data_IF_423949613957
#
_entry.id   IF_423949613957
#
_cell.length_a   1.000
_cell.length_b   1.000
_cell.length_c   1.000
_cell.angle_alpha   90.00
_cell.angle_beta   90.00
_cell.angle_gamma   90.00
#
_symmetry.space_group_name_H-M   'P 1'
#
loop_
_entity.id
_entity.type
_entity.pdbx_description
1 polymer ?
#
# COMPACT_ATOMS: atom_id res chain seq x y z
N UNK A 1 -9.11 6.61 -22.42
CA UNK A 1 -7.63 5.50 -22.21
C UNK A 1 -6.99 4.83 -23.42
N UNK A 2 -7.37 4.07 -24.13
CA UNK A 2 -6.59 3.10 -25.53
C UNK A 2 -6.79 4.35 -26.35
N UNK A 3 -7.34 4.93 -26.80
CA UNK A 3 -7.02 5.80 -28.09
C UNK A 3 -6.28 7.27 -27.47
N UNK A 4 -5.66 7.18 -26.24
CA UNK A 4 -4.75 8.35 -25.64
C UNK A 4 -3.63 7.79 -25.80
N UNK A 5 -3.40 6.21 -25.43
CA UNK A 5 -2.30 5.66 -25.56
C UNK A 5 -1.94 5.39 -27.29
N UNK A 6 -3.42 5.55 -27.59
CA UNK A 6 -2.45 5.05 -29.43
C UNK A 6 -2.33 6.48 -30.07
N UNK A 7 -2.68 7.94 -29.36
CA UNK A 7 -2.43 8.68 -29.72
C UNK A 7 -0.37 9.49 -29.13
N UNK A 8 -0.25 8.70 -28.60
CA UNK A 8 1.42 9.03 -27.90
C UNK A 8 2.05 8.48 -28.96
N UNK A 9 3.23 9.91 -29.14
CA UNK A 9 4.10 10.01 -30.26
C UNK A 9 5.65 10.07 -29.56
N UNK A 10 6.52 10.30 -30.59
CA UNK A 10 7.86 10.07 -30.16
C UNK A 10 8.22 11.52 -29.59
N UNK A 11 7.36 12.71 -29.74
CA UNK A 11 7.89 14.18 -29.24
C UNK A 11 7.41 13.89 -27.98
N UNK A 12 6.51 13.23 -26.90
CA UNK A 12 5.97 13.18 -26.10
C UNK A 12 7.02 12.12 -25.19
N UNK A 13 7.51 11.01 -25.50
CA UNK A 13 8.27 9.62 -25.28
C UNK A 13 9.36 10.30 -24.71
N UNK A 14 10.22 10.57 -26.13
CA UNK A 14 11.57 11.22 -25.99
C UNK A 14 12.39 11.84 -24.76
N UNK A 15 11.58 12.66 -24.58
CA UNK A 15 12.45 13.10 -23.15
C UNK A 15 12.20 12.16 -21.80
N UNK A 16 10.85 11.27 -21.58
CA UNK A 16 11.24 10.68 -21.00
C UNK A 16 11.73 9.61 -20.94
N UNK A 17 12.17 8.74 -22.12
CA UNK A 17 12.93 8.07 -22.04
C UNK A 17 14.49 8.13 -22.24
N UNK A 18 15.09 9.78 -22.63
CA UNK A 18 16.19 10.47 -22.04
C UNK A 18 16.59 10.42 -21.20
N UNK A 19 15.45 10.70 -19.89
CA UNK A 19 15.46 10.84 -18.93
C UNK A 19 15.68 9.25 -17.73
N UNK A 20 14.62 7.82 -18.24
CA UNK A 20 14.94 6.87 -17.95
C UNK A 20 16.29 6.11 -18.04
N UNK A 21 17.08 6.46 -19.50
CA UNK A 21 18.17 5.99 -19.78
C UNK A 21 19.62 6.87 -19.28
N UNK A 22 19.22 7.76 -19.16
CA UNK A 22 20.11 9.02 -18.56
C UNK A 22 21.02 9.23 -19.63
N UNK A 23 20.62 9.26 -21.14
CA UNK A 23 21.37 9.85 -22.04
C UNK A 23 20.28 10.45 -22.76
N UNK A 24 20.91 12.13 -22.84
CA UNK A 24 20.42 12.85 -24.45
C UNK A 24 20.48 12.60 -25.54
N UNK A 25 21.40 11.67 -26.02
CA UNK A 25 21.19 11.85 -27.64
C UNK A 25 20.61 10.56 -27.80
N UNK A 26 19.62 9.90 -27.52
CA UNK A 26 18.43 8.96 -27.27
C UNK A 26 17.77 9.63 -27.98
N UNK A 27 17.15 8.89 -29.13
CA UNK A 27 15.68 9.01 -29.69
C UNK A 27 15.03 7.80 -29.85
N UNK A 28 13.79 7.47 -29.41
CA UNK A 28 12.69 6.74 -29.67
C UNK A 28 12.64 6.48 -30.83
N UNK A 29 12.32 5.08 -31.16
CA UNK A 29 12.09 4.38 -32.89
C UNK A 29 11.02 3.58 -32.85
N UNK A 30 10.83 3.01 -31.54
CA UNK A 30 9.48 2.25 -31.71
C UNK A 30 9.23 1.54 -30.43
N UNK A 31 7.90 1.72 -30.20
CA UNK A 31 7.41 0.69 -28.67
C UNK A 31 6.52 -0.04 -28.55
N UNK A 32 5.53 -0.40 -27.77
CA UNK A 32 4.08 -1.28 -27.38
C UNK A 32 3.92 -0.95 -26.16
N UNK A 33 2.45 -0.75 -25.46
CA UNK A 33 1.93 -0.24 -24.72
C UNK A 33 1.39 -2.03 -24.20
N UNK A 34 0.99 -2.69 -22.72
CA UNK A 34 0.20 -3.44 -22.55
C UNK A 34 0.32 -2.92 -21.18
N UNK A 35 -1.56 -3.18 -20.96
CA UNK A 35 -2.13 -2.86 -19.76
C UNK A 35 -1.34 -4.58 -18.53
N UNK A 36 -0.92 -3.43 -17.66
CA UNK A 36 -0.75 -4.15 -16.19
C UNK A 36 -1.93 -4.28 -15.12
N UNK A 37 -2.76 -3.37 -15.54
CA UNK A 37 -4.00 -3.08 -14.63
C UNK A 37 -5.06 -2.51 -14.76
N UNK A 38 -5.90 -2.84 -14.42
CA UNK A 38 -7.71 -2.27 -15.10
C UNK A 38 -8.06 -1.66 -14.00
N UNK A 39 -7.57 -0.65 -12.88
CA UNK A 39 -8.98 -0.44 -12.02
C UNK A 39 -9.18 -1.16 -10.66
N UNK A 40 -9.35 -2.22 -10.79
CA UNK A 40 -9.22 -2.95 -9.46
C UNK A 40 -8.75 -3.32 -8.08
N UNK A 41 -7.94 -2.35 -7.98
CA UNK A 41 -6.35 -3.18 -7.43
C UNK A 41 -5.98 -1.47 -6.40
N UNK A 42 -6.28 -1.93 -5.10
CA UNK A 42 -4.91 -0.99 -4.61
C UNK A 42 -6.49 -0.15 -3.54
N UNK A 43 -7.26 -1.07 -3.15
CA UNK A 43 -8.41 -0.03 -2.12
C UNK A 43 -9.03 0.98 -2.22
N UNK A 44 -8.89 1.80 -3.20
CA UNK A 44 -9.66 2.91 -4.09
C UNK A 44 -10.69 2.30 -5.22
N UNK A 45 -11.99 3.32 -5.04
CA UNK A 45 -12.72 2.78 -5.84
C UNK A 45 -12.57 2.31 -7.27
N UNK A 46 -13.29 1.31 -7.43
CA UNK A 46 -13.23 0.62 -9.13
C UNK A 46 -13.28 1.65 -9.74
N UNK A 47 -12.32 1.75 -10.89
CA UNK A 47 -12.10 2.67 -12.09
C UNK A 47 -11.02 3.99 -11.20
N UNK A 48 -10.69 3.91 -10.46
CA UNK A 48 -9.50 5.46 -9.89
C UNK A 48 -8.04 5.47 -10.78
N UNK A 49 -7.78 4.32 -10.87
CA UNK A 49 -6.75 4.53 -11.91
C UNK A 49 -6.24 2.89 -12.72
N UNK A 50 -5.44 3.39 -13.93
CA UNK A 50 -5.27 2.58 -14.71
C UNK A 50 -3.61 2.31 -15.07
N UNK A 51 -3.21 1.20 -15.11
CA UNK A 51 -1.27 0.79 -15.29
C UNK A 51 -0.95 0.23 -16.74
N UNK A 52 -0.12 0.77 -17.12
CA UNK A 52 0.38 0.43 -18.62
C UNK A 52 1.85 0.74 -18.33
N UNK A 53 2.49 -0.65 -18.86
CA UNK A 53 3.90 -0.74 -18.88
C UNK A 53 4.10 -0.63 -20.74
N UNK A 54 5.24 0.07 -20.92
CA UNK A 54 5.94 0.32 -22.11
C UNK A 54 7.16 0.28 -22.00
N UNK A 55 7.23 -0.37 -23.36
CA UNK A 55 8.62 -1.21 -23.93
C UNK A 55 9.04 -1.20 -25.12
N UNK A 56 10.04 -0.57 -25.32
CA UNK A 56 10.36 0.24 -26.44
C UNK A 56 12.36 0.15 -26.91
N UNK A 57 12.66 0.66 -27.91
CA UNK A 57 13.85 0.65 -28.33
C UNK A 57 14.53 2.27 -28.57
N UNK A 58 15.26 2.54 -27.86
CA UNK A 58 15.35 4.28 -28.44
C UNK A 58 17.30 3.60 -28.99
N UNK A 59 17.21 4.64 -30.17
CA UNK A 59 18.83 5.13 -30.56
C UNK A 59 19.79 5.84 -30.38
N UNK A 60 20.95 5.59 -30.20
CA UNK A 60 21.76 6.61 -29.65
C UNK A 60 22.91 6.28 -31.37
N UNK A 61 23.24 7.24 -31.62
CA UNK A 61 24.34 6.99 -33.13
C UNK A 61 23.51 5.36 -33.66
N UNK A 62 24.45 4.07 -33.48
CA UNK A 62 23.94 3.11 -34.56
C UNK A 62 23.39 1.85 -33.87
N UNK A 63 23.75 2.56 -32.11
CA UNK A 63 22.61 1.50 -30.92
C UNK A 63 21.71 1.89 -30.63
N UNK A 64 21.35 0.50 -30.29
CA UNK A 64 19.73 0.33 -29.70
C UNK A 64 20.04 -0.34 -28.67
N UNK A 65 18.93 0.56 -27.79
CA UNK A 65 18.72 0.52 -26.23
C UNK A 65 17.40 0.25 -26.05
N UNK A 66 17.66 -1.01 -25.35
CA UNK A 66 15.60 -1.22 -24.54
C UNK A 66 15.57 -0.37 -23.55
N UNK A 67 14.19 -0.02 -23.47
CA UNK A 67 14.14 0.92 -22.29
C UNK A 67 12.11 0.38 -21.86
N UNK A 68 11.95 0.62 -20.72
CA UNK A 68 10.68 0.61 -20.27
C UNK A 68 10.21 1.52 -19.33
N UNK A 69 9.33 1.76 -19.07
CA UNK A 69 8.41 3.14 -18.81
C UNK A 69 7.13 2.77 -17.82
N UNK A 70 7.18 3.03 -16.74
CA UNK A 70 5.28 2.64 -15.95
C UNK A 70 4.43 4.04 -16.59
N UNK A 71 3.27 3.87 -16.92
CA UNK A 71 2.33 5.32 -16.99
C UNK A 71 1.47 4.76 -16.30
N UNK A 72 1.17 5.13 -15.42
CA UNK A 72 -0.07 5.05 -14.24
C UNK A 72 -0.82 6.64 -14.32
N UNK A 73 -1.76 6.35 -14.65
CA UNK A 73 -3.14 7.21 -15.12
C UNK A 73 -3.97 7.09 -13.95
N UNK A 74 -4.30 8.76 -13.14
CA UNK A 74 -4.96 8.64 -12.36
C UNK A 74 -6.53 9.25 -12.69
N UNK A 75 -7.76 9.56 -12.14
CA UNK A 75 -8.74 9.96 -12.81
C UNK A 75 -9.28 10.62 -11.55
N UNK A 76 -10.17 11.54 -11.41
CA UNK A 76 -10.70 12.81 -10.99
C UNK A 76 -12.15 11.68 -10.10
N UNK A 77 -12.25 12.21 -8.89
CA UNK A 77 -13.45 11.75 -8.27
C UNK A 77 -14.07 13.04 -8.15
N UNK A 78 -15.38 13.02 -8.26
CA UNK A 78 -16.15 14.61 -7.89
C UNK A 78 -16.20 14.00 -6.14
N UNK A 79 -15.96 15.80 -5.48
CA UNK A 79 -16.22 16.01 -4.31
C UNK A 79 -15.01 15.41 -3.23
N UNK A 80 -14.04 15.09 -3.96
CA UNK A 80 -13.02 14.62 -3.29
C UNK A 80 -12.71 15.70 -2.38
N UNK A 81 -12.39 15.03 -0.94
CA UNK A 81 -11.08 16.08 0.13
C UNK A 81 -10.02 15.40 -0.16
N UNK A 82 -8.95 16.27 -0.20
CA UNK A 82 -7.57 16.09 -0.47
C UNK A 82 -6.90 15.29 1.02
N UNK A 83 -7.86 15.68 2.07
CA UNK A 83 -6.92 14.76 3.40
C UNK A 83 -7.60 13.61 3.70
N UNK A 84 -8.86 13.15 2.67
CA UNK A 84 -9.34 12.33 2.65
C UNK A 84 -8.64 10.71 2.85
N UNK A 85 -9.27 9.25 2.97
CA UNK A 85 -7.99 8.42 2.79
C UNK A 85 -7.91 7.82 1.34
N UNK A 86 -9.01 8.11 0.65
CA UNK A 86 -8.67 8.07 -0.96
C UNK A 86 -8.62 8.80 -1.65
N UNK A 87 -7.70 10.21 -2.04
CA UNK A 87 -7.91 10.94 -2.64
C UNK A 87 -7.37 10.84 -3.90
N UNK A 88 -7.82 10.74 -4.59
CA UNK A 88 -7.11 9.97 -6.47
C UNK A 88 -6.11 10.83 -6.49
N UNK A 89 -5.73 12.48 -6.23
CA UNK A 89 -4.29 12.92 -6.92
C UNK A 89 -3.24 12.48 -6.14
N UNK A 90 -3.27 12.01 -4.68
CA UNK A 90 -2.41 12.20 -3.99
C UNK A 90 -1.02 11.70 -3.94
N UNK A 91 -0.88 10.82 -5.09
CA UNK A 91 0.63 10.33 -5.47
C UNK A 91 1.18 10.91 -6.85
N UNK A 92 0.28 11.51 -7.33
CA UNK A 92 0.76 12.84 -8.42
C UNK A 92 1.08 13.79 -7.50
N UNK A 93 0.61 14.03 -6.52
CA UNK A 93 1.13 15.39 -5.62
C UNK A 93 2.49 14.93 -4.68
N UNK A 94 2.58 13.84 -3.99
CA UNK A 94 3.77 13.36 -3.74
C UNK A 94 5.02 13.41 -4.52
N UNK A 95 4.83 12.75 -5.48
CA UNK A 95 5.93 12.92 -6.59
C UNK A 95 6.59 14.67 -6.71
N UNK A 96 5.78 15.18 -7.36
CA UNK A 96 5.85 16.44 -7.62
C UNK A 96 6.35 17.59 -6.08
N UNK A 97 5.93 16.91 -4.98
CA UNK A 97 6.78 18.05 -3.70
C UNK A 97 8.24 17.49 -3.70
N UNK A 98 8.51 16.17 -4.46
CA UNK A 98 9.91 15.95 -4.33
C UNK A 98 10.50 15.35 -3.24
N UNK A 99 9.80 15.32 -2.00
CA UNK A 99 10.16 14.35 -0.60
C UNK A 99 10.50 13.30 -0.94
N UNK A 100 9.90 12.21 -1.81
CA UNK A 100 10.23 11.00 -2.49
C UNK A 100 11.45 10.61 -3.48
N UNK A 101 12.39 11.96 -3.08
CA UNK A 101 13.53 11.93 -3.86
C UNK A 101 14.75 11.73 -3.26
N UNK A 102 14.23 11.89 -1.48
CA UNK A 102 15.29 12.12 -0.18
C UNK A 102 14.70 11.05 0.78
N UNK A 103 14.06 10.25 0.26
CA UNK A 103 13.87 9.08 1.31
C UNK A 103 14.83 8.88 2.23
N UNK A 104 14.77 8.50 3.64
CA UNK A 104 15.97 7.92 4.43
C UNK A 104 16.14 6.57 4.86
N UNK A 105 17.11 5.74 5.18
CA UNK A 105 17.20 4.39 5.95
C UNK A 105 17.12 3.12 4.61
N UNK A 106 17.60 3.57 3.15
CA UNK A 106 17.56 2.49 2.47
C UNK A 106 16.25 2.48 1.57
N UNK A 107 15.12 3.22 2.12
CA UNK A 107 13.67 3.22 1.61
C UNK A 107 13.59 3.88 -0.02
N UNK A 108 13.27 3.79 -0.92
CA UNK A 108 13.27 4.57 -2.31
C UNK A 108 11.89 4.65 -2.71
N UNK A 109 11.80 5.22 -3.66
CA UNK A 109 10.63 5.51 -4.40
C UNK A 109 11.14 4.84 -6.06
N UNK A 110 10.01 4.66 -6.41
CA UNK A 110 10.03 4.72 -8.02
C UNK A 110 10.91 5.91 -8.83
N UNK A 111 12.04 6.34 -9.42
CA UNK A 111 12.32 7.36 -10.31
C UNK A 111 10.78 8.29 -10.88
N UNK A 112 10.53 9.22 -11.05
CA UNK A 112 9.03 10.11 -11.69
C UNK A 112 9.97 10.64 -13.10
N UNK A 113 9.73 10.30 -13.75
CA UNK A 113 10.07 11.03 -15.59
C UNK A 113 9.55 12.57 -15.94
N UNK A 114 7.87 12.05 -15.06
CA UNK A 114 7.26 13.11 -15.72
C UNK A 114 5.45 13.23 -15.13
N UNK A 115 5.18 14.44 -14.97
CA UNK A 115 3.52 14.22 -14.29
C UNK A 115 3.04 15.19 -15.80
N UNK A 116 1.96 14.58 -16.08
CA UNK A 116 1.28 15.17 -16.80
C UNK A 116 -0.39 15.64 -16.84
N UNK A 117 -0.86 16.71 -16.83
CA UNK A 117 -2.38 16.98 -16.52
C UNK A 117 -2.78 16.33 -18.13
N UNK A 118 -4.03 15.96 -17.93
CA UNK A 118 -4.79 15.33 -19.64
C UNK A 118 -6.27 16.60 -19.72
N UNK A 119 -6.04 17.00 -20.87
CA UNK A 119 -7.83 17.98 -20.81
C UNK A 119 -8.95 17.01 -20.39
N UNK A 120 -8.96 15.85 -19.73
CA UNK A 120 -10.22 15.14 -18.94
C UNK A 120 -10.30 15.58 -17.64
N UNK A 121 -8.95 16.14 -17.14
CA UNK A 121 -8.50 16.11 -15.51
C UNK A 121 -7.74 15.26 -15.04
N UNK A 122 -7.65 13.98 -16.20
CA UNK A 122 -6.56 13.05 -15.70
C UNK A 122 -5.04 13.55 -15.34
N UNK A 123 -4.63 12.59 -14.47
CA UNK A 123 -3.33 12.71 -13.86
C UNK A 123 -2.47 11.95 -14.30
N UNK A 124 -1.31 11.60 -15.53
CA UNK A 124 -0.71 10.97 -15.52
C UNK A 124 0.61 10.81 -15.45
N UNK A 125 1.06 9.64 -14.60
CA UNK A 125 2.50 9.25 -13.76
C UNK A 125 3.68 8.56 -14.89
N UNK A 126 4.52 9.36 -15.07
CA UNK A 126 5.39 8.50 -15.54
C UNK A 126 6.42 7.88 -14.76
N UNK A 127 6.77 6.82 -14.50
CA UNK A 127 7.55 6.42 -13.60
C UNK A 127 8.52 4.96 -13.92
N UNK A 128 9.52 4.84 -13.21
CA UNK A 128 10.46 3.81 -13.17
C UNK A 128 9.87 2.37 -13.25
N UNK A 129 10.31 1.45 -14.23
CA UNK A 129 9.47 0.04 -14.10
C UNK A 129 10.71 -0.57 -13.33
N UNK A 130 10.30 -0.92 -12.05
CA UNK A 130 10.96 -1.54 -10.86
C UNK A 130 11.38 -3.04 -11.07
N UNK A 131 12.11 -3.65 -11.15
CA UNK A 131 12.31 -4.87 -10.63
C UNK A 131 12.42 -5.47 -8.93
N UNK A 132 12.15 -6.15 -9.21
CA UNK A 132 12.53 -6.68 -7.75
C UNK A 132 13.42 -7.71 -8.23
N UNK A 133 14.76 -7.55 -7.48
CA UNK A 133 16.09 -8.49 -7.23
C UNK A 133 15.95 -10.15 -6.73
N UNK A 134 15.03 -10.35 -5.85
CA UNK A 134 14.82 -11.61 -4.94
C UNK A 134 13.83 -11.95 -5.13
N UNK A 135 12.31 -11.66 -6.15
CA UNK A 135 11.02 -12.49 -6.59
C UNK A 135 10.51 -12.96 -5.59
N UNK A 136 11.09 -14.36 -4.63
CA UNK A 136 10.91 -14.72 -3.59
C UNK A 136 11.66 -14.29 -2.08
N UNK A 137 10.69 -13.29 -1.03
CA UNK A 137 11.26 -12.93 -0.39
C UNK A 137 11.44 -13.84 1.11
N UNK A 138 12.54 -14.30 1.40
CA UNK A 138 12.37 -14.91 3.06
C UNK A 138 12.42 -13.90 3.86
N UNK A 139 11.81 -14.79 5.27
CA UNK A 139 11.71 -13.82 6.04
C UNK A 139 12.09 -12.33 6.70
N UNK A 140 14.05 -12.48 6.65
CA UNK A 140 14.52 -11.61 6.93
C UNK A 140 14.38 -10.17 6.26
N UNK A 141 13.79 -10.39 4.85
CA UNK A 141 14.27 -9.51 3.62
C UNK A 141 12.81 -8.45 4.08
N UNK A 142 11.48 -9.43 5.21
CA UNK A 142 10.44 -8.36 5.38
C UNK A 142 11.00 -7.58 6.61
N UNK A 143 12.16 -7.89 7.70
CA UNK A 143 12.67 -7.34 8.72
C UNK A 143 13.28 -6.05 8.52
N UNK A 144 14.34 -6.80 6.77
CA UNK A 144 14.61 -5.39 6.36
C UNK A 144 14.00 -4.28 6.06
N UNK A 145 12.48 -4.49 5.38
CA UNK A 145 12.13 -3.42 4.86
C UNK A 145 11.45 -2.89 5.99
N UNK A 146 10.83 -3.79 6.81
CA UNK A 146 10.47 -2.86 8.69
C UNK A 146 11.57 -1.98 9.05
N UNK A 147 12.37 -2.05 9.11
CA UNK A 147 13.52 -1.23 9.41
C UNK A 147 13.34 0.03 8.76
N UNK A 148 14.09 -0.31 7.00
CA UNK A 148 13.74 1.10 6.14
C UNK A 148 12.36 1.87 6.36
N UNK A 149 11.58 1.45 7.03
CA UNK A 149 9.91 1.96 7.37
C UNK A 149 10.15 2.62 8.46
N UNK A 150 10.57 1.95 9.34
CA UNK A 150 11.19 2.64 10.63
C UNK A 150 11.82 3.72 10.78
N UNK A 151 13.32 3.85 10.14
CA UNK A 151 13.94 4.73 9.85
C UNK A 151 13.03 6.13 8.74
N UNK A 152 12.47 5.65 8.02
CA UNK A 152 11.03 6.88 7.22
C UNK A 152 10.26 7.55 8.77
N UNK A 153 9.56 6.76 8.80
CA UNK A 153 8.63 7.30 9.98
C UNK A 153 9.25 8.39 11.38
N UNK A 154 10.25 7.43 11.58
CA UNK A 154 11.14 8.61 12.28
C UNK A 154 12.01 10.13 12.04
N UNK A 155 12.16 9.78 10.51
CA UNK A 155 12.78 10.69 10.17
C UNK A 155 11.45 11.65 9.59
N UNK A 156 10.43 11.98 9.64
CA UNK A 156 8.98 12.48 9.50
C UNK A 156 8.18 12.62 10.58
N UNK A 157 8.62 13.37 11.64
CA UNK A 157 7.51 13.26 12.46
C UNK A 157 6.81 14.28 12.18
N UNK A 158 4.92 14.12 12.52
CA UNK A 158 3.71 14.77 11.94
C UNK A 158 3.98 15.85 12.72
N UNK A 159 4.70 16.62 13.18
CA UNK A 159 4.81 17.95 14.13
C UNK A 159 5.85 18.88 12.93
N UNK A 160 6.59 18.36 11.73
CA UNK A 160 7.37 19.24 11.66
C UNK A 160 6.85 19.72 10.12
N UNK A 161 7.23 21.29 9.98
CA UNK A 161 6.59 22.29 9.00
C UNK A 161 7.05 21.55 8.06
N UNK A 162 8.01 21.05 7.44
CA UNK A 162 8.20 19.75 6.41
C UNK A 162 7.42 18.92 5.84
N UNK A 163 6.44 18.57 6.68
CA UNK A 163 5.36 17.74 6.56
C UNK A 163 3.50 18.10 6.69
N UNK A 164 3.67 19.50 6.20
CA UNK A 164 2.43 20.43 6.30
C UNK A 164 2.00 20.45 4.73
N UNK A 165 1.86 19.04 4.17
CA UNK A 165 1.20 19.27 3.32
C UNK A 165 -0.50 19.04 2.86
N UNK A 166 -1.17 19.75 2.55
CA UNK A 166 -2.74 19.96 2.48
C UNK A 166 -3.27 18.63 1.69
N UNK A 167 -2.33 17.96 0.95
CA UNK A 167 -2.91 16.58 0.33
C UNK A 167 -2.82 15.40 0.93
N UNK A 168 -1.54 15.49 2.16
CA UNK A 168 -1.72 14.32 2.97
C UNK A 168 -3.02 13.77 3.60
N UNK A 169 -3.06 12.44 3.59
CA UNK A 169 -4.28 11.91 4.96
C UNK A 169 -3.91 12.34 5.67
N UNK A 170 -4.76 12.19 6.70
CA UNK A 170 -5.20 12.47 7.99
C UNK A 170 -6.22 11.86 8.59
N UNK A 171 -6.21 11.30 9.37
CA UNK A 171 -7.16 9.96 10.39
C UNK A 171 -7.41 9.37 9.07
N UNK A 172 -6.77 8.33 8.65
CA UNK A 172 -6.43 7.70 7.35
C UNK A 172 -6.99 6.25 7.87
N UNK A 173 -7.30 6.04 9.00
CA UNK A 173 -7.44 4.67 9.65
C UNK A 173 -9.32 4.41 10.24
N UNK A 174 -9.28 5.92 10.33
CA UNK A 174 -10.89 6.14 10.74
C UNK A 174 -11.71 6.60 9.45
N UNK A 175 -11.04 7.24 8.52
CA UNK A 175 -11.90 7.66 7.19
C UNK A 175 -11.99 6.43 6.36
N UNK A 176 -11.11 5.14 6.21
CA UNK A 176 -10.96 4.25 5.76
C UNK A 176 -11.89 3.26 5.98
N UNK A 177 -12.31 3.43 7.42
CA UNK A 177 -13.25 2.38 8.20
C UNK A 177 -14.74 2.98 8.15
N UNK A 178 -14.93 4.32 7.32
CA UNK A 178 -16.22 4.99 7.38
C UNK A 178 -16.77 4.55 5.80
N UNK A 179 -15.84 4.19 4.83
CA UNK A 179 -15.93 3.54 3.63
C UNK A 179 -16.36 2.13 3.62
N UNK A 180 -16.62 1.15 4.46
CA UNK A 180 -16.94 0.44 4.86
C UNK A 180 -18.06 -0.06 5.93
N UNK A 181 -18.57 1.31 6.47
CA UNK A 181 -19.02 1.01 7.75
C UNK A 181 -20.58 0.33 7.51
N UNK A 182 -21.52 0.64 6.39
CA UNK A 182 -22.37 -0.01 5.85
C UNK A 182 -22.66 -1.75 6.09
N UNK A 183 -21.59 -1.78 5.09
CA UNK A 183 -21.01 -3.44 4.46
C UNK A 183 -20.67 -4.23 6.07
N UNK A 184 -20.05 -3.54 6.90
CA UNK A 184 -19.87 -4.07 8.26
C UNK A 184 -20.60 -4.56 9.02
N UNK A 185 -21.88 -3.08 9.25
CA UNK A 185 -22.66 -2.58 9.78
C UNK A 185 -23.62 -3.86 9.15
N UNK A 186 -23.91 -4.40 8.29
CA UNK A 186 -24.96 -5.55 7.81
C UNK A 186 -23.87 -6.85 7.76
N UNK A 187 -22.88 -7.12 8.51
CA UNK A 187 -22.17 -8.26 8.57
C UNK A 187 -23.05 -9.68 8.60
N UNK A 188 -24.14 -9.67 9.14
CA UNK A 188 -25.56 -10.47 9.40
C UNK A 188 -25.98 -11.30 8.18
N UNK A 189 -25.74 -10.15 7.33
CA UNK A 189 -26.60 -10.45 5.86
C UNK A 189 -25.77 -10.97 5.09
N UNK A 190 -24.84 -10.61 4.71
CA UNK A 190 -23.22 -11.13 3.92
C UNK A 190 -23.40 -12.83 4.58
N UNK A 191 -23.01 -13.58 5.96
CA UNK A 191 -22.88 -14.47 6.37
C UNK A 191 -23.73 -15.46 5.81
N UNK A 192 -24.81 -15.02 4.89
CA UNK A 192 -25.36 -15.81 4.04
C UNK A 192 -25.07 -16.20 2.75
N UNK A 193 -24.28 -16.02 2.09
CA UNK A 193 -23.08 -16.72 1.33
C UNK A 193 -22.25 -17.65 1.83
N UNK A 194 -22.06 -18.62 1.36
CA UNK A 194 -21.22 -19.56 1.88
C UNK A 194 -20.01 -19.19 2.10
N UNK A 195 -19.19 -18.79 1.00
CA UNK A 195 -17.76 -18.29 0.94
C UNK A 195 -17.39 -16.59 2.19
N UNK A 196 -18.53 -16.36 2.77
CA UNK A 196 -18.42 -15.31 3.78
C UNK A 196 -18.65 -16.19 5.05
N UNK A 197 -18.75 -17.36 5.64
CA UNK A 197 -18.86 -18.31 6.71
C UNK A 197 -17.69 -18.85 6.68
N UNK A 198 -16.65 -19.05 5.29
CA UNK A 198 -15.57 -20.10 4.91
C UNK A 198 -14.46 -18.53 5.33
N UNK A 199 -14.78 -17.45 5.34
CA UNK A 199 -13.40 -16.53 5.86
C UNK A 199 -14.03 -16.15 7.56
N UNK A 200 -15.10 -16.11 7.55
CA UNK A 200 -15.07 -15.93 8.78
C UNK A 200 -15.80 -16.90 9.08
N UNK A 201 -14.94 -18.31 9.94
CA UNK A 201 -15.38 -19.72 10.20
C UNK A 201 -15.62 -19.65 12.29
N UNK A 202 -16.57 -20.64 12.78
CA UNK A 202 -16.38 -20.56 13.74
C UNK A 202 -17.38 -19.18 14.66
N UNK A 203 -16.54 -18.66 15.38
CA UNK A 203 -16.59 -17.55 16.43
C UNK A 203 -16.48 -15.99 15.54
N UNK A 204 -15.56 -16.18 14.60
CA UNK A 204 -15.00 -15.23 13.83
C UNK A 204 -16.24 -13.74 13.54
N UNK A 205 -17.51 -14.16 13.17
CA UNK A 205 -18.21 -13.29 12.88
C UNK A 205 -18.80 -12.48 14.10
N UNK A 206 -18.87 -12.94 15.83
CA UNK A 206 -19.06 -12.35 16.58
C UNK A 206 -17.73 -12.19 17.13
N UNK A 207 -16.56 -12.00 16.74
CA UNK A 207 -15.28 -11.52 17.25
C UNK A 207 -15.37 -10.39 16.24
N UNK A 208 -15.51 -10.26 15.10
CA UNK A 208 -15.80 -8.86 14.05
C UNK A 208 -16.94 -7.73 14.74
N UNK A 209 -18.00 -8.22 14.90
CA UNK A 209 -18.98 -7.79 15.27
C UNK A 209 -18.61 -6.71 16.64
N UNK A 210 -18.14 -7.24 17.31
CA UNK A 210 -17.52 -6.68 19.10
C UNK A 210 -16.40 -6.12 18.37
N UNK A 211 -15.90 -6.38 17.71
CA UNK A 211 -14.63 -5.28 17.53
C UNK A 211 -15.00 -3.64 16.79
N UNK A 212 -16.23 -4.49 15.83
CA UNK A 212 -17.04 -3.09 15.40
C UNK A 212 -17.24 -2.34 15.98
N UNK A 213 -18.19 -2.54 17.36
CA UNK A 213 -18.93 -1.72 18.08
C UNK A 213 -17.86 -1.28 19.49
N UNK A 214 -16.61 -1.79 19.08
CA UNK A 214 -15.35 -1.55 19.76
C UNK A 214 -14.74 -0.68 19.17
N UNK A 215 -14.58 0.10 17.95
CA UNK A 215 -13.85 0.91 17.28
C UNK A 215 -13.35 2.14 17.92
N UNK A 216 -14.62 2.56 18.23
CA UNK A 216 -14.30 4.50 18.55
C UNK A 216 -12.91 4.19 20.26
N UNK A 217 -13.42 3.34 20.72
CA UNK A 217 -12.00 3.27 21.60
C UNK A 217 -10.70 2.72 20.87
N UNK A 218 -10.46 1.87 20.25
CA UNK A 218 -9.35 1.43 19.30
C UNK A 218 -8.78 2.80 18.58
N UNK A 219 -9.49 3.63 17.86
CA UNK A 219 -9.32 4.75 17.49
C UNK A 219 -8.95 6.08 17.91
N UNK A 220 -9.69 5.96 19.31
CA UNK A 220 -9.35 6.68 20.15
C UNK A 220 -7.75 6.40 21.13
N UNK A 221 -7.44 5.39 20.96
CA UNK A 221 -6.20 5.04 21.60
C UNK A 221 -5.34 5.15 20.87
N UNK A 222 -5.58 5.16 19.35
CA UNK A 222 -4.79 5.17 18.40
C UNK A 222 -4.30 6.89 18.27
N UNK A 223 -5.31 8.26 18.30
CA UNK A 223 -5.24 8.95 18.06
C UNK A 223 -4.61 9.80 19.14
N UNK A 224 -4.19 8.72 20.59
CA UNK A 224 -2.76 9.38 21.64
C UNK A 224 -1.72 9.10 20.95
N UNK A 225 -1.58 7.92 20.46
CA UNK A 225 -0.27 7.69 20.31
C UNK A 225 0.66 9.10 19.39
N UNK A 226 1.88 8.87 19.25
CA UNK A 226 3.01 9.51 18.50
C UNK A 226 2.53 9.27 17.23
N UNK A 227 1.97 10.74 16.28
CA UNK A 227 2.20 10.46 15.23
C UNK A 227 2.90 10.84 14.09
N UNK A 228 3.37 10.07 13.05
CA UNK A 228 4.35 10.22 12.12
C UNK A 228 3.84 10.02 10.58
N UNK A 229 4.62 10.28 9.68
CA UNK A 229 4.50 10.44 8.57
C UNK A 229 4.29 8.61 7.99
N UNK A 230 3.09 8.30 7.25
CA UNK A 230 2.86 6.29 7.06
C UNK A 230 2.67 6.51 5.32
N UNK A 231 3.33 5.65 4.88
CA UNK A 231 2.85 5.03 3.86
C UNK A 231 1.76 4.37 3.76
N UNK A 232 1.26 3.35 4.95
CA UNK A 232 -0.15 2.44 4.95
C UNK A 232 -0.40 1.65 3.94
N UNK A 233 0.20 1.42 2.60
CA UNK A 233 0.05 0.34 1.94
C UNK A 233 1.75 -0.48 1.39
N UNK A 234 2.12 -0.36 2.49
CA UNK A 234 3.73 -1.15 2.38
C UNK A 234 3.55 -2.78 2.55
N UNK A 235 2.81 -3.06 1.80
CA UNK A 235 2.60 -4.55 1.75
C UNK A 235 3.46 -5.32 0.39
N UNK A 236 3.84 -6.66 0.64
CA UNK A 236 4.51 -7.17 -0.03
C UNK A 236 4.71 -6.99 -2.31
N UNK A 237 3.13 -6.89 -1.97
CA UNK A 237 3.27 -6.28 -3.64
C UNK A 237 3.64 -4.86 -3.87
N UNK A 238 3.56 -4.12 -3.18
CA UNK A 238 4.00 -2.64 -3.51
C UNK A 238 5.67 -2.60 -2.81
N UNK A 239 6.27 -3.79 -2.50
CA UNK A 239 7.70 -3.90 -1.93
C UNK A 239 8.65 -4.05 -3.00
N UNK A 240 9.64 -3.81 -3.02
CA UNK A 240 11.08 -4.26 -4.44
C UNK A 240 12.03 -4.76 -3.41
N UNK A 241 12.98 -5.55 -3.83
CA UNK A 241 14.42 -5.36 -3.28
C UNK A 241 15.27 -4.74 -4.05
N UNK A 242 15.68 -4.46 -4.06
CA UNK A 242 17.25 -4.02 -5.28
C UNK A 242 18.18 -3.25 -4.00
N UNK A 243 19.66 -3.68 -5.22
CA UNK A 243 20.84 -3.63 -4.71
C UNK A 243 20.96 -2.12 -5.42
N UNK A 244 21.21 -1.40 -4.39
CA UNK A 244 22.31 0.13 -5.38
C UNK A 244 23.29 0.67 -4.11
N UNK A 245 24.59 0.97 -4.51
CA UNK A 245 25.37 1.93 -4.78
C UNK A 245 26.26 0.40 -3.49
N UNK A 246 26.03 -1.25 -3.69
CA UNK A 246 26.49 -1.96 -2.63
C UNK A 246 25.70 -2.18 -1.17
N UNK A 247 24.31 -1.27 -1.51
CA UNK A 247 23.63 -1.23 -0.13
C UNK A 247 22.27 -2.04 -0.69
N UNK A 248 21.59 -2.71 0.08
CA UNK A 248 19.86 -3.35 0.63
C UNK A 248 18.96 -1.91 -0.04
N UNK A 249 18.26 -2.11 -0.72
CA UNK A 249 17.17 -0.64 -0.53
C UNK A 249 15.90 -1.69 -0.88
N UNK A 250 14.76 -1.03 0.04
CA UNK A 250 13.47 -1.46 -0.39
C UNK A 250 12.78 -0.02 -1.04
N UNK A 251 12.29 -0.76 -2.26
CA UNK A 251 11.76 0.33 -3.03
C UNK A 251 10.39 0.23 -3.15
N UNK A 252 9.39 1.47 -2.97
CA UNK A 252 8.22 1.44 -2.33
C UNK A 252 7.37 2.04 -3.43
N UNK A 253 6.18 1.19 -3.78
CA UNK A 253 5.53 2.01 -5.00
C UNK A 253 4.20 2.23 -4.19
N UNK A 254 3.38 2.51 -4.85
CA UNK A 254 2.10 2.99 -4.72
C UNK A 254 1.46 4.32 -3.09
N UNK A 255 2.08 5.34 -3.66
CA UNK A 255 1.88 6.64 -2.43
C UNK A 255 0.53 7.19 -2.49
N UNK A 256 -0.28 6.57 -2.69
CA UNK A 256 -1.46 7.11 -2.62
C UNK A 256 -2.54 7.33 -1.46
N UNK A 257 -1.88 6.43 -0.49
CA UNK A 257 -2.36 6.67 0.75
C UNK A 257 -1.32 7.28 1.69
N UNK A 258 -0.34 7.80 1.42
CA UNK A 258 0.83 8.66 2.27
C UNK A 258 0.27 9.99 3.12
N UNK A 259 -0.07 9.71 4.50
CA UNK A 259 -0.41 11.02 5.24
C UNK A 259 0.43 10.42 6.75
N UNK A 260 -0.31 10.96 7.66
CA UNK A 260 -0.57 11.07 9.29
C UNK A 260 -0.86 10.10 9.82
N UNK A 261 -0.28 9.11 10.47
CA UNK A 261 -0.89 8.15 11.37
C UNK A 261 0.17 7.61 12.67
N UNK A 262 -0.42 6.79 13.21
CA UNK A 262 0.21 6.74 14.81
C UNK A 262 0.93 5.35 14.52
N UNK A 263 2.40 6.01 15.30
CA UNK A 263 3.68 4.72 15.36
C UNK A 263 2.95 3.70 15.19
N UNK A 264 3.82 2.52 14.12
CA UNK A 264 3.70 1.25 14.46
C UNK A 264 2.28 1.04 13.22
N UNK A 265 1.18 2.02 13.43
CA UNK A 265 0.44 1.71 11.84
C UNK A 265 1.10 1.36 10.64
N UNK A 266 2.26 1.60 10.46
CA UNK A 266 2.73 1.80 9.41
C UNK A 266 3.40 0.10 8.78
N UNK A 267 3.47 -0.51 9.33
CA UNK A 267 4.14 -2.08 9.53
C UNK A 267 2.85 -2.65 9.48
N UNK A 268 1.68 -1.97 9.85
CA UNK A 268 0.22 -3.07 9.79
C UNK A 268 0.38 -3.65 8.74
N UNK A 269 0.15 -2.95 7.30
CA UNK A 269 0.03 -3.38 6.15
C UNK A 269 1.21 -4.65 5.55
N UNK A 270 2.66 -4.46 5.84
CA UNK A 270 3.52 -5.43 5.69
C UNK A 270 3.33 -6.58 6.61
N UNK A 271 2.42 -6.91 7.12
CA UNK A 271 2.26 -8.21 8.04
C UNK A 271 1.01 -9.03 7.67
N UNK A 272 -0.18 -7.81 7.93
CA UNK A 272 -1.90 -8.15 7.64
C UNK A 272 -2.51 -8.50 6.04
N UNK A 273 -1.87 -7.44 5.53
CA UNK A 273 -2.12 -7.46 4.41
C UNK A 273 -1.05 -8.53 3.27
N UNK A 274 0.39 -8.77 3.67
CA UNK A 274 0.82 -9.56 2.89
C UNK A 274 0.32 -11.06 3.30
N UNK A 275 -0.02 -11.66 4.49
CA UNK A 275 -0.82 -12.56 5.19
C UNK A 275 -1.80 -12.99 4.30
N UNK A 276 -2.66 -12.11 4.65
CA UNK A 276 -4.21 -11.86 3.54
C UNK A 276 -3.97 -12.42 2.24
N UNK A 277 -3.17 -11.73 1.54
CA UNK A 277 -2.68 -12.40 -0.06
C UNK A 277 -1.84 -13.35 0.04
N UNK A 278 -1.46 -13.93 0.52
CA UNK A 278 -1.11 -15.56 0.87
C UNK A 278 0.55 -15.29 0.35
N UNK A 279 1.33 -14.45 0.74
CA UNK A 279 2.73 -14.08 0.21
C UNK A 279 3.75 -14.55 1.44
N UNK A 280 3.02 -14.60 2.59
CA UNK A 280 3.71 -15.61 3.95
C UNK A 280 2.49 -16.05 4.22
N UNK A 281 2.50 -17.46 4.45
CA UNK A 281 1.53 -19.04 4.91
C UNK A 281 1.37 -18.17 6.40
N UNK A 282 0.15 -18.61 6.40
CA UNK A 282 -0.07 -17.80 7.61
C UNK A 282 0.11 -18.82 9.15
N UNK A 283 0.91 -19.95 9.25
CA UNK A 283 1.66 -20.66 9.84
C UNK A 283 2.94 -19.95 10.60
N UNK A 284 3.40 -18.89 9.40
CA UNK A 284 4.63 -18.10 9.48
C UNK A 284 4.09 -16.49 10.53
N UNK A 285 2.83 -16.59 10.88
CA UNK A 285 2.61 -15.08 11.11
C UNK A 285 3.22 -14.54 12.17
N UNK A 286 3.15 -15.08 13.13
CA UNK A 286 4.20 -14.70 14.48
C UNK A 286 5.31 -14.75 14.04
N UNK A 287 6.35 -15.72 13.30
CA UNK A 287 7.53 -15.05 13.19
C UNK A 287 7.84 -13.89 12.62
N UNK A 288 6.46 -13.58 11.35
CA UNK A 288 6.66 -12.31 10.49
C UNK A 288 6.31 -11.58 11.47
N UNK A 289 5.98 -11.49 12.18
CA UNK A 289 5.45 -10.25 13.50
C UNK A 289 6.66 -9.72 14.07
N UNK A 290 7.06 -10.62 14.66
CA UNK A 290 8.31 -10.43 15.68
C UNK A 290 9.52 -9.85 14.98
N UNK A 291 9.45 -10.88 13.48
CA UNK A 291 10.73 -10.05 12.88
C UNK A 291 10.56 -8.71 12.27
N UNK A 292 9.05 -8.47 11.62
CA UNK A 292 8.93 -6.97 11.22
C UNK A 292 8.90 -5.98 12.53
N UNK A 293 8.65 -6.12 13.92
CA UNK A 293 8.55 -5.61 14.32
C UNK A 293 9.98 -5.09 15.27
N UNK A 294 11.00 -6.25 14.87
CA UNK A 294 12.27 -6.07 15.82
C UNK A 294 12.98 -5.39 14.71
N UNK A 295 12.69 -5.99 13.74
CA UNK A 295 13.05 -4.86 12.23
C UNK A 295 13.10 -3.07 12.36
N UNK A 296 11.40 -3.18 12.57
CA UNK A 296 10.72 -1.48 12.49
C UNK A 296 11.30 -0.99 13.80
N UNK A 297 11.40 -1.66 14.85
CA UNK A 297 12.20 -0.71 16.16
C UNK A 297 13.49 -0.60 16.02
N UNK A 298 14.29 -1.24 15.50
CA UNK A 298 16.05 -0.83 14.59
C UNK A 298 15.84 0.21 14.35
N UNK A 299 14.98 0.23 12.74
CA UNK A 299 14.55 1.64 12.45
C UNK A 299 14.50 2.67 12.96
N UNK A 300 13.42 2.84 13.89
CA UNK A 300 13.15 3.73 14.30
C UNK A 300 14.30 4.14 15.41
N UNK A 301 15.10 3.60 16.15
CA UNK A 301 16.24 3.89 16.76
C UNK A 301 17.46 4.11 16.00
N UNK A 302 17.63 4.01 14.80
CA UNK A 302 18.83 4.13 13.99
C UNK A 302 18.49 4.87 13.37
N UNK A 303 16.95 5.39 13.41
CA UNK A 303 16.49 7.39 13.34
C UNK A 303 16.43 8.75 14.00
N UNK A 304 16.75 7.85 15.01
CA UNK A 304 16.80 8.76 16.50
C UNK A 304 15.62 8.99 17.60
N UNK A 305 14.77 7.91 17.21
CA UNK A 305 13.46 8.09 17.69
C UNK A 305 13.60 7.36 19.18
N UNK A 306 13.29 8.21 19.90
CA UNK A 306 12.88 7.19 21.80
C UNK A 306 11.73 7.42 22.36
N UNK A 307 10.61 7.20 21.92
CA UNK A 307 9.15 6.88 22.21
C UNK A 307 8.99 5.79 23.06
N UNK A 308 8.27 4.91 23.51
CA UNK A 308 7.96 3.78 24.45
C UNK A 308 7.92 2.75 23.47
N UNK A 309 8.51 1.57 23.67
CA UNK A 309 8.03 0.50 22.42
C UNK A 309 6.34 0.04 22.84
N UNK A 310 6.12 -0.01 23.97
CA UNK A 310 4.47 0.23 24.43
C UNK A 310 3.81 0.83 23.11
N UNK A 311 4.20 2.00 22.60
CA UNK A 311 3.32 2.58 21.60
C UNK A 311 3.34 2.25 20.49
N UNK A 312 4.41 1.75 20.19
CA UNK A 312 4.53 0.80 18.60
C UNK A 312 3.85 -0.18 18.73
N UNK A 313 3.85 -1.46 19.65
CA UNK A 313 3.15 -2.74 19.60
C UNK A 313 2.11 -1.65 19.54
N UNK A 314 1.18 -1.19 20.42
CA UNK A 314 -0.32 -0.95 20.92
C UNK A 314 -0.90 -0.09 19.31
N UNK A 315 0.36 0.75 18.43
CA UNK A 315 -0.05 1.43 17.06
C UNK A 315 -0.47 0.23 16.36
N UNK A 316 0.28 -0.70 15.77
CA UNK A 316 0.57 -2.28 15.42
C UNK A 316 -0.66 -2.87 15.71
N UNK A 317 -0.86 -3.51 16.69
CA UNK A 317 -2.10 -3.94 17.11
C UNK A 317 -3.39 -3.86 16.77
N UNK A 318 -3.48 -2.61 17.55
CA UNK A 318 -5.04 -1.59 17.68
C UNK A 318 -4.76 -1.47 15.87
N UNK A 319 -4.39 -0.55 14.83
CA UNK A 319 -4.55 -0.62 13.89
C UNK A 319 -4.32 -1.61 12.66
N UNK A 320 -3.92 -3.16 13.52
CA UNK A 320 -4.10 -4.57 12.13
C UNK A 320 -5.42 -5.20 12.57
N UNK A 321 -6.15 -4.61 14.08
CA UNK A 321 -7.23 -5.19 14.00
C UNK A 321 -8.71 -4.38 13.52
N UNK A 322 -8.19 -2.52 13.31
CA UNK A 322 -9.18 -1.92 12.47
C UNK A 322 -8.99 -2.30 10.91
N UNK A 323 -7.69 -2.72 10.55
CA UNK A 323 -7.42 -2.80 9.48
C UNK A 323 -7.98 -4.31 8.36
N UNK A 324 -8.25 -4.96 9.59
CA UNK A 324 -9.18 -6.56 8.93
C UNK A 324 -10.67 -6.03 8.61
N UNK A 325 -10.87 -4.82 9.85
CA UNK A 325 -12.70 -4.79 9.57
C UNK A 325 -12.29 -3.72 8.31
N UNK A 326 -11.41 -3.15 7.87
CA UNK A 326 -11.39 -2.50 6.76
C UNK A 326 -11.63 -3.09 5.46
N UNK A 327 -10.64 -4.89 5.59
CA UNK A 327 -10.33 -5.58 4.40
C UNK A 327 -11.40 -6.71 4.43
N UNK A 328 -12.12 -7.08 5.15
CA UNK A 328 -13.53 -7.65 5.34
C UNK A 328 -14.40 -6.91 4.70
N UNK A 329 -14.84 -5.55 5.13
CA UNK A 329 -15.25 -4.62 4.38
C UNK A 329 -15.49 -4.52 2.81
N UNK A 330 -13.90 -4.06 1.97
CA UNK A 330 -13.66 -4.32 0.88
C UNK A 330 -13.85 -5.47 0.55
N UNK A 331 -13.59 -6.98 0.64
CA UNK A 331 -13.73 -7.69 0.02
C UNK A 331 -15.20 -8.41 -0.13
N UNK A 332 -15.69 -8.10 0.95
CA UNK A 332 -17.51 -8.60 0.64
C UNK A 332 -18.16 -8.47 0.39
N UNK A 333 -18.41 -7.41 -0.86
CA UNK A 333 -19.50 -7.37 -2.32
C UNK A 333 -18.77 -7.67 -3.23
N UNK A 334 -17.18 -8.47 -3.02
CA UNK A 334 -16.91 -8.75 -4.05
C UNK A 334 -16.70 -10.72 -3.90
N UNK A 335 -17.31 -10.63 -2.90
CA UNK A 335 -17.31 -12.07 -2.26
C UNK A 335 -19.14 -12.74 -3.12
N UNK A 336 -19.69 -11.87 -2.09
CA UNK A 336 -21.63 -12.04 -2.32
C UNK A 336 -22.21 -12.26 -4.36
N UNK A 337 -21.07 -11.06 -4.43
CA UNK A 337 -21.06 -11.09 -6.00
C UNK A 337 -20.95 -12.16 -6.96
N UNK A 338 -20.71 -13.32 -7.48
CA UNK A 338 -20.79 -14.27 -8.01
C UNK A 338 -19.79 -13.59 -9.57
N UNK A 339 -20.45 -12.84 -9.90
CA UNK A 339 -19.62 -11.78 -11.22
C UNK A 339 -18.88 -11.52 -10.78
N UNK A 340 -18.25 -10.77 -10.06
CA UNK A 340 -16.73 -10.78 -9.64
C UNK A 340 -15.51 -12.24 -9.04
N UNK A 341 -16.15 -13.32 -8.96
CA UNK A 341 -15.17 -14.36 -8.46
C UNK A 341 -13.98 -14.31 -9.53
N UNK A 342 -14.20 -14.57 -10.85
CA UNK A 342 -12.93 -14.65 -11.73
C UNK A 342 -12.22 -12.78 -11.80
N UNK A 343 -12.49 -12.23 -11.40
CA UNK A 343 -11.92 -11.05 -11.58
C UNK A 343 -10.92 -11.40 -9.39
N UNK A 344 -11.63 -11.88 -8.69
CA UNK A 344 -10.84 -11.71 -7.62
C UNK A 344 -9.93 -12.65 -7.41
N UNK A 345 -10.78 -14.04 -8.08
CA UNK A 345 -9.40 -14.88 -7.94
C UNK A 345 -7.87 -15.07 -9.21
N UNK A 346 -8.16 -13.63 -9.84
CA UNK A 346 -6.88 -12.82 -10.79
C UNK A 346 -6.20 -11.90 -9.87
N UNK A 347 -6.63 -11.58 -9.08
CA UNK A 347 -5.95 -10.35 -8.40
C UNK A 347 -5.47 -11.08 -7.17
N UNK A 348 -6.27 -12.36 -6.70
CA UNK A 348 -5.64 -13.26 -5.63
C UNK A 348 -4.91 -14.38 -5.95
N UNK A 349 -4.35 -14.25 -7.46
CA UNK A 349 -3.63 -15.44 -8.66
C UNK A 349 -3.89 -16.37 -7.62
N UNK A 350 -5.07 -16.89 -7.16
CA UNK A 350 -5.43 -18.23 -6.54
C UNK A 350 -6.82 -18.59 -6.66
N UNK A 351 -7.32 -20.00 -6.40
CA UNK A 351 -8.54 -19.77 -6.82
C UNK A 351 -8.85 -19.63 -5.10
N UNK A 352 -10.77 -18.89 -5.79
CA UNK A 352 -11.24 -18.56 -4.44
C UNK A 352 -11.39 -18.92 -3.16
N UNK A 353 -11.60 -20.12 -2.97
CA UNK A 353 -11.84 -20.97 -2.20
C UNK A 353 -10.43 -21.18 -1.00
N UNK A 354 -9.31 -21.39 -2.01
CA UNK A 354 -7.28 -21.41 -1.16
C UNK A 354 -7.52 -19.80 -0.93
N UNK A 355 -8.20 -18.61 -1.33
CA UNK A 355 -8.22 -17.64 -0.76
C UNK A 355 -8.48 -17.37 0.43
N UNK A 356 -9.93 -17.67 0.63
CA UNK A 356 -10.64 -17.64 2.19
C UNK A 356 -10.21 -18.23 2.85
N UNK A 357 -9.76 -19.88 2.73
CA UNK A 357 -9.16 -20.35 3.89
C UNK A 357 -7.90 -19.67 4.11
N UNK A 358 -7.03 -19.64 3.55
CA UNK A 358 -5.68 -18.66 3.56
C UNK A 358 -6.08 -17.35 4.29
N UNK A 359 -6.96 -16.35 4.31
CA UNK A 359 -7.54 -15.40 4.75
C UNK A 359 -8.27 -15.28 6.41
N UNK A 360 -9.10 -17.17 6.20
CA UNK A 360 -9.47 -17.17 7.69
C UNK A 360 -8.50 -17.70 8.86
N UNK A 361 -7.41 -18.50 8.17
CA UNK A 361 -6.27 -18.46 8.74
C UNK A 361 -4.95 -17.42 9.63
N UNK A 362 -5.02 -16.85 8.85
CA UNK A 362 -4.24 -15.10 8.63
C UNK A 362 -5.45 -14.68 10.04
N UNK A 363 -6.66 -14.55 9.53
CA UNK A 363 -7.63 -13.67 10.28
C UNK A 363 -7.51 -14.13 11.67
N UNK A 364 -7.11 -15.32 11.80
CA UNK A 364 -6.58 -15.91 13.49
C UNK A 364 -5.90 -15.30 14.49
N UNK A 365 -4.84 -14.74 13.21
CA UNK A 365 -3.86 -14.15 14.03
C UNK A 365 -4.08 -13.07 14.77
N UNK A 366 -4.67 -12.39 13.91
CA UNK A 366 -5.09 -10.85 13.86
C UNK A 366 -6.05 -10.86 15.10
N UNK A 367 -6.80 -12.13 15.11
CA UNK A 367 -7.98 -11.52 16.47
C UNK A 367 -7.19 -11.51 17.58
N UNK A 368 -6.15 -12.51 17.84
CA UNK A 368 -5.11 -12.38 18.80
C UNK A 368 -4.39 -11.04 18.78
N UNK A 369 -4.38 -10.35 17.99
CA UNK A 369 -3.89 -8.93 17.60
C UNK A 369 -4.78 -7.97 18.15
N UNK A 370 -6.24 -8.23 18.25
CA UNK A 370 -7.14 -7.13 18.61
C UNK A 370 -7.20 -7.70 20.31
N UNK A 371 -7.37 -9.08 20.61
CA UNK A 371 -7.33 -9.15 21.89
C UNK A 371 -5.79 -8.57 22.92
N UNK A 372 -4.43 -8.41 22.30
CA UNK A 372 -3.61 -7.86 22.97
C UNK A 372 -3.65 -6.37 23.23
N UNK A 373 -4.19 -5.51 21.82
CA UNK A 373 -4.87 -4.32 22.03
C UNK A 373 -5.31 -3.88 23.39
N UNK A 374 -6.91 -4.92 23.27
CA UNK A 374 -7.34 -4.23 24.36
C UNK A 374 -6.57 -4.90 25.71
N UNK A 375 -5.84 -5.13 25.81
CA UNK A 375 -5.07 -5.24 27.11
C UNK A 375 -3.99 -4.36 27.16
N UNK A 376 -3.14 -3.96 25.90
CA UNK A 376 -2.21 -3.02 26.17
C UNK A 376 -2.87 -1.29 25.95
N UNK A 377 -4.50 -1.37 25.51
CA UNK A 377 -5.18 -0.12 25.87
C UNK A 377 -5.36 0.35 27.52
N UNK A 378 -5.64 -1.13 28.40
CA UNK A 378 -6.08 -1.35 29.73
C UNK A 378 -4.54 -1.06 30.59
N UNK A 379 -3.66 -1.25 30.04
CA UNK A 379 -2.51 -1.67 30.99
C UNK A 379 -1.59 -0.61 30.74
N UNK A 380 -1.56 0.80 30.64
CA UNK A 380 -1.38 1.99 30.21
C UNK A 380 -1.71 2.39 32.12
N UNK A 381 -0.92 2.05 33.21
CA UNK A 381 -1.24 2.45 34.39
C UNK A 381 0.07 3.10 34.85
#
# INVERSE_FOLDING_TARGET
MEAALGSLDVATLTPLVRSALRDDAVNVVGWQSTQIHGGAGGGAAEGASSIYRLSGKGRNRTALHPWTLILKALYPHAGDDPSGSHYWRREADAYQSGFLNVLPGGLAAPRCFGVSEQADGSIWLWLEDVKDELHDWPLPRYGMAARHLGSFNASFPADRKSTAWPWLSTDWIRKDLAHVAETIGHLSDSLRHPLMRELLPGDAPAKVSRLWAERESFLSALDRLPQVLCHFDAFRRNLFARRAKNKDQTVLIDWAFVGKGPVGAEIVSLVWVTLGFGAVEAANASQLDEIVLDGYMRGLHDAGWRGHEHHVRLGFAAGAALRRLGTIGYVTPWIVDETRHAQLESLARRPLSAWTENFAEAGRFVEGLADEARQLMNGSG
#
